data_IF_731349901625
#
_entry.id   IF_731349901625
#
_cell.length_a   1.000
_cell.length_b   1.000
_cell.length_c   1.000
_cell.angle_alpha   90.00
_cell.angle_beta   90.00
_cell.angle_gamma   90.00
#
_symmetry.space_group_name_H-M   'P 1'
#
loop_
_entity.id
_entity.type
_entity.pdbx_description
1 polymer ?
#
# COMPACT_ATOMS: atom_id res chain seq x y z
N UNK A 1 -7.51 40.66 17.46
CA UNK A 1 -6.77 39.20 18.32
C UNK A 1 -7.22 38.26 17.43
N UNK A 2 -5.97 37.91 16.36
CA UNK A 2 -6.20 36.89 15.64
C UNK A 2 -4.41 36.08 15.64
N UNK A 3 -5.12 34.79 15.83
CA UNK A 3 -4.06 33.42 16.69
C UNK A 3 -3.99 33.07 15.07
N UNK A 4 -2.40 32.61 14.76
CA UNK A 4 -2.46 32.09 14.10
C UNK A 4 -2.76 30.29 14.19
N UNK A 5 -3.67 29.59 13.35
CA UNK A 5 -3.20 28.20 13.47
C UNK A 5 -2.03 27.48 13.05
N UNK A 6 -1.34 26.96 14.09
CA UNK A 6 -0.10 26.78 13.98
C UNK A 6 -0.24 25.11 13.49
N UNK A 7 -0.24 24.81 12.09
CA UNK A 7 -0.50 23.48 11.52
C UNK A 7 0.57 22.24 11.86
N UNK A 8 -0.14 21.63 12.99
CA UNK A 8 1.15 20.41 13.49
C UNK A 8 0.59 19.06 12.10
N UNK A 9 1.73 19.02 11.65
CA UNK A 9 1.94 17.58 11.05
C UNK A 9 3.00 17.16 9.92
N UNK A 10 4.13 17.05 10.93
CA UNK A 10 5.35 16.50 10.28
C UNK A 10 5.16 14.90 11.07
N UNK A 11 4.52 14.23 10.76
CA UNK A 11 4.63 12.96 10.76
C UNK A 11 5.38 12.11 9.63
N UNK A 12 6.29 11.77 9.81
CA UNK A 12 7.73 11.53 9.02
C UNK A 12 6.93 10.41 7.71
N UNK A 13 6.91 10.76 6.21
CA UNK A 13 6.28 11.11 4.75
C UNK A 13 7.06 9.56 4.89
N UNK A 14 6.94 8.29 5.11
CA UNK A 14 7.97 7.54 4.85
C UNK A 14 7.47 7.17 3.47
N UNK A 15 8.31 7.59 2.81
CA UNK A 15 8.47 7.54 1.30
C UNK A 15 7.50 5.99 0.64
N UNK A 16 6.70 5.89 0.48
CA UNK A 16 5.74 4.64 -0.06
C UNK A 16 6.46 4.29 -1.21
N UNK A 17 7.38 3.68 -1.88
CA UNK A 17 8.18 3.09 -2.63
C UNK A 17 7.50 1.98 -3.46
N UNK A 18 7.58 1.43 -4.31
CA UNK A 18 6.97 -0.01 -5.03
C UNK A 18 8.18 -1.17 -4.51
N UNK A 19 9.21 -0.68 -4.75
CA UNK A 19 10.19 -2.09 -3.60
C UNK A 19 9.12 -2.44 -2.48
N UNK A 20 9.03 -1.40 -1.73
CA UNK A 20 8.61 -1.84 -0.09
C UNK A 20 6.86 -2.44 -0.21
N UNK A 21 6.25 -1.90 -1.23
CA UNK A 21 4.72 -2.48 -1.38
C UNK A 21 5.37 -4.24 -2.60
N UNK A 22 5.90 -4.25 -3.14
CA UNK A 22 6.50 -5.59 -3.47
C UNK A 22 7.19 -6.51 -2.26
N UNK A 23 8.11 -6.04 -1.41
CA UNK A 23 8.66 -6.66 0.03
C UNK A 23 7.53 -7.10 0.78
N UNK A 24 6.26 -6.37 1.25
CA UNK A 24 5.26 -6.45 1.63
C UNK A 24 4.03 -8.06 1.32
N UNK A 25 4.33 -7.89 0.08
CA UNK A 25 3.73 -8.90 -1.11
C UNK A 25 4.51 -10.23 -0.99
N UNK A 26 5.33 -10.42 -0.96
CA UNK A 26 6.77 -11.36 -0.65
C UNK A 26 5.99 -11.49 0.94
N UNK A 27 6.50 -10.75 1.87
CA UNK A 27 6.31 -11.26 2.96
C UNK A 27 4.63 -12.21 3.42
N UNK A 28 3.80 -11.21 3.03
CA UNK A 28 2.36 -12.18 2.89
C UNK A 28 2.37 -13.44 1.82
N UNK A 29 2.59 -13.63 1.25
CA UNK A 29 2.74 -14.84 0.80
C UNK A 29 3.22 -15.87 1.63
N UNK A 30 4.81 -15.66 2.07
CA UNK A 30 5.04 -16.65 2.94
C UNK A 30 4.59 -16.75 4.46
N UNK A 31 4.23 -15.94 4.38
CA UNK A 31 3.17 -16.47 6.30
C UNK A 31 2.09 -16.55 5.51
N UNK A 32 1.17 -16.70 4.30
CA UNK A 32 0.21 -17.77 4.10
C UNK A 32 0.57 -19.14 3.89
N UNK A 33 1.57 -19.21 3.42
CA UNK A 33 2.61 -20.81 3.37
C UNK A 33 2.84 -21.37 4.85
N UNK A 34 3.44 -20.45 5.65
CA UNK A 34 4.06 -20.85 7.05
C UNK A 34 2.40 -21.35 7.89
N UNK A 35 1.52 -20.45 7.72
CA UNK A 35 0.30 -20.75 8.19
C UNK A 35 -0.44 -21.99 7.86
N UNK A 36 -0.47 -22.06 6.58
CA UNK A 36 -1.27 -23.69 6.11
C UNK A 36 -0.12 -25.04 6.61
N UNK A 37 1.27 -24.43 6.45
CA UNK A 37 1.93 -25.66 6.86
C UNK A 37 1.83 -25.59 8.75
N UNK A 38 1.86 -24.86 9.54
CA UNK A 38 1.47 -24.59 10.67
C UNK A 38 0.05 -25.16 11.86
N UNK A 39 -0.78 -24.72 10.36
CA UNK A 39 -2.07 -25.47 10.88
C UNK A 39 -2.28 -27.02 10.41
N UNK A 40 -1.50 -27.17 9.83
CA UNK A 40 -1.70 -28.96 9.46
C UNK A 40 -0.68 -29.60 9.99
N UNK A 41 0.18 -28.92 11.05
CA UNK A 41 1.47 -29.81 11.88
C UNK A 41 0.42 -29.18 13.61
N UNK A 42 -0.94 -28.62 13.86
CA UNK A 42 -1.11 -28.34 14.78
C UNK A 42 -0.06 -27.28 15.97
N UNK A 43 0.97 -26.28 15.33
CA UNK A 43 1.16 -25.00 15.95
C UNK A 43 0.53 -24.13 15.86
N UNK A 44 -0.46 -24.24 16.70
CA UNK A 44 -1.51 -23.19 16.82
C UNK A 44 -0.67 -21.54 17.19
N UNK A 45 0.10 -21.66 17.72
CA UNK A 45 0.92 -20.54 19.10
C UNK A 45 1.49 -19.87 17.58
N UNK A 46 2.03 -20.31 16.83
CA UNK A 46 2.80 -20.35 15.38
C UNK A 46 1.63 -19.35 14.53
N UNK A 47 0.55 -20.27 14.39
CA UNK A 47 0.20 -19.72 13.14
C UNK A 47 -0.70 -17.89 13.76
N UNK A 48 -0.74 -17.65 15.18
CA UNK A 48 -1.51 -16.70 15.68
C UNK A 48 -0.38 -15.74 15.12
N UNK A 49 1.17 -16.00 15.50
CA UNK A 49 1.62 -14.74 15.00
C UNK A 49 2.05 -14.45 13.73
N UNK A 50 1.90 -15.81 12.97
CA UNK A 50 2.38 -15.33 11.59
C UNK A 50 0.95 -14.87 10.91
N UNK A 51 -0.49 -15.03 11.55
CA UNK A 51 -1.70 -14.55 11.24
C UNK A 51 -1.75 -12.85 11.67
N UNK A 52 -1.04 -12.49 13.04
CA UNK A 52 -0.78 -11.34 13.38
C UNK A 52 -0.25 -10.50 12.65
N UNK A 53 1.39 -10.96 12.08
CA UNK A 53 1.74 -9.95 11.02
C UNK A 53 1.26 -9.97 9.80
N UNK A 54 0.49 -11.16 9.06
CA UNK A 54 -0.25 -10.84 7.84
C UNK A 54 -1.18 -9.94 7.91
N UNK A 55 -1.75 -9.67 9.01
CA UNK A 55 -3.43 -8.99 9.58
C UNK A 55 -2.44 -7.39 9.28
N UNK A 56 -0.96 -6.83 9.83
CA UNK A 56 -0.76 -5.52 9.67
C UNK A 56 -0.12 -5.02 8.38
N UNK A 57 0.69 -6.45 7.31
CA UNK A 57 0.86 -5.83 6.55
C UNK A 57 -0.18 -5.68 5.33
N UNK A 58 -1.34 -6.64 5.50
CA UNK A 58 -2.59 -6.34 5.18
C UNK A 58 -3.17 -4.77 5.22
N UNK A 59 -3.20 -4.60 6.39
CA UNK A 59 -3.69 -2.92 6.99
C UNK A 59 -2.77 -2.04 6.52
N UNK A 60 -1.70 -2.18 6.24
CA UNK A 60 -0.44 -1.27 5.73
C UNK A 60 -0.83 -1.05 4.49
N UNK A 61 -0.78 -1.94 3.12
CA UNK A 61 -1.24 -1.95 2.29
C UNK A 61 -2.58 -1.61 1.79
N UNK A 62 -3.25 -1.28 2.39
CA UNK A 62 -4.87 -0.66 2.28
C UNK A 62 -4.77 0.70 2.25
N UNK A 63 -3.91 1.03 3.60
CA UNK A 63 -3.53 2.59 4.21
C UNK A 63 -2.73 3.05 2.64
N UNK A 64 -1.85 2.23 2.05
CA UNK A 64 -1.28 2.63 0.76
C UNK A 64 -2.03 2.79 -0.31
N UNK A 65 -3.06 2.17 -0.54
CA UNK A 65 -3.86 2.16 -1.73
C UNK A 65 -5.01 3.18 -1.29
N UNK A 66 -4.98 3.75 -0.50
CA UNK A 66 -6.39 4.47 0.05
C UNK A 66 -5.11 6.03 -0.28
N UNK A 67 -4.13 5.99 0.19
CA UNK A 67 -3.20 7.41 0.05
C UNK A 67 -2.98 7.41 -1.52
N UNK A 68 -3.53 6.52 -2.60
CA UNK A 68 -3.19 7.34 -3.82
C UNK A 68 -4.26 8.08 -4.29
N UNK A 69 -3.56 9.37 -4.85
CA UNK A 69 -3.92 10.67 -5.59
C UNK A 69 -5.24 9.28 -6.45
N UNK A 70 -6.32 9.93 -6.77
CA UNK A 70 -7.39 9.60 -7.39
C UNK A 70 -6.64 9.89 -9.03
N UNK A 71 -7.05 8.84 -10.42
CA UNK A 71 -6.21 8.85 -11.49
C UNK A 71 -6.54 10.26 -12.34
N UNK A 72 -5.31 11.25 -12.72
CA UNK A 72 -5.83 12.43 -12.97
C UNK A 72 -6.70 12.21 -14.41
N UNK A 73 -7.53 12.81 -14.75
CA UNK A 73 -8.64 12.69 -16.30
C UNK A 73 -7.24 13.88 -16.81
N UNK A 74 -6.68 13.28 -17.92
CA UNK A 74 -5.92 13.50 -18.92
C UNK A 74 -4.92 13.49 -19.69
N UNK A 75 -4.27 12.40 -18.94
CA UNK A 75 -2.99 11.93 -19.70
C UNK A 75 -2.50 11.62 -20.69
N UNK A 76 -3.94 11.14 -21.60
CA UNK A 76 -4.02 10.40 -22.94
C UNK A 76 -4.98 10.88 -24.52
N UNK A 77 -4.50 12.57 -24.38
CA UNK A 77 -5.13 13.54 -25.11
C UNK A 77 -4.33 14.41 -26.24
N UNK A 78 -2.71 14.04 -26.28
CA UNK A 78 -2.24 14.79 -26.68
C UNK A 78 -0.96 14.30 -27.44
N UNK A 79 -1.79 13.58 -28.58
CA UNK A 79 -0.88 12.81 -29.69
C UNK A 79 -1.62 12.15 -30.99
N UNK A 80 -2.51 13.14 -31.57
CA UNK A 80 -3.37 12.43 -32.77
C UNK A 80 -4.08 13.53 -33.22
N UNK A 81 -3.94 14.54 -33.95
CA UNK A 81 -4.27 15.79 -34.78
C UNK A 81 -3.91 16.66 -35.18
N UNK A 82 -2.88 16.47 -35.85
CA UNK A 82 -2.18 17.11 -37.06
C UNK A 82 -2.63 16.92 -38.19
N UNK A 83 -3.83 17.21 -39.29
CA UNK A 83 -4.08 16.73 -40.43
C UNK A 83 -5.26 17.01 -40.93
N UNK A 84 -4.98 18.47 -41.74
CA UNK A 84 -5.91 19.01 -42.79
C UNK A 84 -6.63 19.47 -42.87
N UNK A 85 -6.96 21.21 -43.08
CA UNK A 85 -8.06 21.62 -43.88
C UNK A 85 -7.57 23.21 -43.98
N UNK A 86 -7.02 23.20 -44.83
CA UNK A 86 -7.22 24.33 -46.32
C UNK A 86 -6.46 24.39 -47.31
#
# INVERSE_FOLDING_TARGET
MSTPVQAHGNAAEKVITTELIQKYLDENQTLILAILENQNVGKLEACNQYQARLQQNLMYLAAIADAQPPPKPGANAAQGGAGAAQ
#
